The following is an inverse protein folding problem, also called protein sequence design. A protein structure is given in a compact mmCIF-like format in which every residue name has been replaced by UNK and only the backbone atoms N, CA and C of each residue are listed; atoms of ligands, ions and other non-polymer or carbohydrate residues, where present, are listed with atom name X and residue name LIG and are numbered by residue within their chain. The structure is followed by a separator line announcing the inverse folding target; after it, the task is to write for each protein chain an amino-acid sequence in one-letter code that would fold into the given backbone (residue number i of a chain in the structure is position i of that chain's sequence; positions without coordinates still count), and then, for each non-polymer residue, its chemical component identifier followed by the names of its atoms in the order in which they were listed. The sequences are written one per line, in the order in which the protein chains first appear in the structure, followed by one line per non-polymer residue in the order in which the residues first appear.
data_IF_453171024959
#
_entry.id   IF_453171024959
#
_cell.length_a   1.000
_cell.length_b   1.000
_cell.length_c   1.000
_cell.angle_alpha   90.00
_cell.angle_beta   90.00
_cell.angle_gamma   90.00
#
_symmetry.space_group_name_H-M   'P 1'
#
loop_
_entity.id
_entity.type
_entity.pdbx_description
1 polymer ?
#
# COMPACT_ATOMS: atom_id res chain seq x y z
N UNK A 1 3.54 65.41 2.28
CA UNK A 1 4.43 64.68 3.12
C UNK A 1 3.32 63.51 4.03
N UNK A 2 3.43 62.49 4.30
CA UNK A 2 4.01 61.48 4.63
C UNK A 2 3.88 62.01 6.12
N UNK A 3 3.31 60.84 6.80
CA UNK A 3 3.50 59.54 7.64
C UNK A 3 2.76 58.61 7.93
N UNK A 4 1.96 58.25 7.64
CA UNK A 4 0.89 56.79 8.40
C UNK A 4 1.44 55.32 7.68
N UNK A 5 2.09 55.07 7.39
CA UNK A 5 2.34 54.03 6.28
C UNK A 5 3.06 53.48 6.95
N UNK A 6 3.59 52.62 8.64
CA UNK A 6 4.40 51.90 9.07
C UNK A 6 4.51 51.67 10.18
N UNK A 7 2.94 50.76 10.81
CA UNK A 7 2.89 49.94 11.92
C UNK A 7 2.13 48.66 11.54
N UNK A 8 1.86 48.05 10.33
CA UNK A 8 1.33 46.51 10.02
C UNK A 8 2.28 46.10 9.50
N UNK A 9 3.71 46.10 9.61
CA UNK A 9 4.50 44.86 8.79
C UNK A 9 5.69 44.23 9.63
N UNK A 10 5.28 43.61 10.92
CA UNK A 10 6.08 42.29 11.49
C UNK A 10 5.24 41.59 11.67
N UNK A 11 4.42 41.24 12.06
CA UNK A 11 3.29 40.36 12.38
C UNK A 11 3.12 39.26 11.42
N UNK A 12 3.50 38.95 10.24
CA UNK A 12 3.28 38.16 9.05
C UNK A 12 4.42 37.27 9.37
N UNK A 13 5.55 37.17 9.85
CA UNK A 13 6.62 36.37 9.75
C UNK A 13 7.09 35.41 10.99
N UNK A 14 6.17 35.00 12.09
CA UNK A 14 5.88 33.87 12.76
C UNK A 14 4.92 32.99 12.96
N UNK A 15 4.60 32.74 11.93
CA UNK A 15 3.77 31.62 11.52
C UNK A 15 4.53 30.72 10.53
N UNK A 16 6.06 30.88 10.36
CA UNK A 16 6.60 29.92 8.98
C UNK A 16 7.23 28.38 10.41
N UNK A 17 7.64 29.19 11.49
CA UNK A 17 8.52 28.00 12.36
C UNK A 17 7.93 26.87 12.83
N UNK A 18 6.46 26.90 13.00
CA UNK A 18 5.58 26.28 13.58
C UNK A 18 5.57 24.43 12.35
N UNK A 19 5.74 24.76 11.54
CA UNK A 19 5.50 23.90 10.09
C UNK A 19 6.43 22.61 10.01
N UNK A 20 7.03 22.85 10.58
CA UNK A 20 8.55 21.95 10.39
C UNK A 20 8.79 20.96 11.59
N UNK A 21 7.94 21.03 12.93
CA UNK A 21 8.02 19.76 14.11
C UNK A 21 6.63 18.94 13.79
N UNK A 22 6.07 18.87 12.88
CA UNK A 22 5.10 17.76 12.97
C UNK A 22 5.13 16.38 11.94
N UNK A 23 5.57 16.03 13.35
CA UNK A 23 5.66 14.42 13.38
C UNK A 23 4.90 13.59 11.39
N UNK A 24 5.07 13.16 10.75
CA UNK A 24 4.74 12.73 9.45
C UNK A 24 3.36 11.67 10.03
N UNK A 25 2.35 11.87 9.68
CA UNK A 25 1.04 10.89 9.80
C UNK A 25 1.54 9.40 9.85
N UNK A 26 1.02 8.09 10.17
CA UNK A 26 1.63 6.95 9.92
C UNK A 26 1.33 6.10 8.43
N UNK A 27 0.01 6.96 7.98
CA UNK A 27 -0.06 7.54 6.00
C UNK A 27 1.32 7.65 5.05
N UNK A 28 1.63 9.12 6.21
CA UNK A 28 2.29 9.77 4.98
C UNK A 28 3.90 8.72 5.02
N UNK A 29 3.89 8.34 6.24
CA UNK A 29 4.95 6.84 6.37
C UNK A 29 5.20 5.90 5.95
N UNK A 30 3.93 5.45 5.76
CA UNK A 30 3.51 4.20 4.99
C UNK A 30 3.92 4.63 3.63
N UNK A 31 3.43 5.77 2.83
CA UNK A 31 3.62 6.14 1.38
C UNK A 31 5.27 6.47 1.20
N UNK A 32 5.51 7.01 2.01
CA UNK A 32 7.18 7.76 1.82
C UNK A 32 7.83 6.24 1.71
N UNK A 33 7.74 5.07 2.63
CA UNK A 33 8.64 4.37 2.89
C UNK A 33 8.49 2.73 2.43
N UNK A 34 7.66 2.36 2.06
CA UNK A 34 6.79 0.95 2.00
C UNK A 34 6.58 1.00 0.06
N UNK A 35 7.21 -0.04 -0.51
CA UNK A 35 7.68 -0.17 -2.00
C UNK A 35 5.72 -0.38 -2.29
N UNK A 36 4.91 0.55 -2.32
CA UNK A 36 3.41 0.53 -2.89
C UNK A 36 3.68 -0.24 -4.13
N UNK A 37 4.10 0.69 -4.79
CA UNK A 37 3.55 0.92 -6.14
C UNK A 37 4.33 -0.82 -6.88
N UNK A 38 5.77 -0.90 -6.38
CA UNK A 38 6.21 -2.22 -6.62
C UNK A 38 5.47 -3.32 -6.10
N UNK A 39 5.03 -3.31 -5.30
CA UNK A 39 4.33 -4.22 -4.82
C UNK A 39 3.18 -4.62 -5.61
N UNK A 40 2.32 -3.63 -5.63
CA UNK A 40 1.04 -3.60 -6.46
C UNK A 40 1.76 -4.50 -8.00
N UNK A 41 2.78 -4.19 -8.76
CA UNK A 41 3.00 -3.93 -10.21
C UNK A 41 3.67 -5.83 -9.94
N UNK A 42 4.27 -6.25 -9.18
CA UNK A 42 4.73 -7.35 -9.03
C UNK A 42 3.19 -8.12 -8.86
N UNK A 43 2.23 -8.05 -7.90
CA UNK A 43 1.28 -8.58 -7.63
C UNK A 43 0.06 -8.74 -9.05
N UNK A 44 0.13 -7.92 -10.13
CA UNK A 44 -0.67 -7.85 -11.47
C UNK A 44 0.51 -8.69 -12.10
N UNK A 45 1.34 -8.64 -12.71
CA UNK A 45 2.49 -9.51 -12.83
C UNK A 45 2.10 -11.12 -12.10
N UNK A 46 2.29 -11.42 -11.33
CA UNK A 46 2.06 -12.82 -10.83
C UNK A 46 0.50 -13.40 -11.23
N UNK A 47 -0.35 -12.37 -10.89
CA UNK A 47 -2.05 -12.47 -11.27
C UNK A 47 -2.15 -13.19 -12.78
N UNK A 48 -1.69 -11.98 -13.53
CA UNK A 48 -1.50 -12.59 -14.83
C UNK A 48 -0.69 -13.63 -15.44
N UNK A 49 0.14 -14.06 -14.90
CA UNK A 49 1.24 -15.29 -14.92
C UNK A 49 -0.21 -16.20 -15.16
N UNK A 50 -0.77 -16.54 -13.92
CA UNK A 50 -1.73 -17.52 -13.48
C UNK A 50 -2.96 -17.55 -14.13
N UNK A 51 -3.74 -16.17 -14.63
CA UNK A 51 -4.41 -16.53 -15.45
C UNK A 51 -4.40 -16.71 -16.93
N UNK A 52 -3.26 -16.65 -17.48
CA UNK A 52 -2.88 -16.74 -18.85
C UNK A 52 -2.79 -18.22 -19.12
N UNK A 53 -2.63 -19.12 -17.84
CA UNK A 53 -2.64 -20.58 -17.76
C UNK A 53 -4.37 -21.13 -18.38
N UNK A 54 -5.28 -20.30 -17.51
CA UNK A 54 -6.75 -20.43 -18.27
C UNK A 54 -7.04 -20.20 -18.98
N UNK A 55 -6.75 -18.81 -19.46
CA UNK A 55 -7.28 -17.60 -20.58
C UNK A 55 -6.22 -17.77 -22.18
N UNK A 56 -5.77 -18.48 -22.75
CA UNK A 56 -4.55 -18.99 -23.13
C UNK A 56 -5.01 -18.23 -24.31
N UNK A 57 -5.98 -18.06 -24.57
CA UNK A 57 -6.25 -16.81 -26.27
C UNK A 57 -5.90 -15.70 -25.73
N UNK A 58 -6.22 -14.85 -24.42
CA UNK A 58 -5.68 -13.77 -23.72
C UNK A 58 -4.21 -13.48 -23.69
N UNK A 59 -4.22 -12.44 -24.75
CA UNK A 59 -2.35 -11.81 -23.87
C UNK A 59 -2.40 -11.66 -22.93
N UNK A 60 -1.06 -11.77 -22.14
CA UNK A 60 -0.45 -11.50 -20.55
C UNK A 60 -0.58 -10.22 -20.61
N UNK A 61 -0.78 -9.19 -21.18
CA UNK A 61 -0.51 -7.75 -20.82
C UNK A 61 -2.28 -7.09 -21.31
N UNK A 62 -2.92 -7.79 -21.85
CA UNK A 62 -4.59 -7.52 -22.05
C UNK A 62 -5.25 -8.53 -20.37
N UNK A 63 -4.55 -9.55 -19.86
CA UNK A 63 -4.80 -9.55 -18.65
C UNK A 63 -4.43 -8.44 -17.38
N UNK A 64 -3.39 -7.90 -17.83
CA UNK A 64 -2.93 -7.15 -16.80
C UNK A 64 -3.64 -5.48 -16.74
N UNK A 65 -4.13 -5.34 -17.88
CA UNK A 65 -5.18 -4.26 -18.01
C UNK A 65 -6.55 -4.59 -17.37
N UNK A 66 -7.32 -5.87 -17.35
CA UNK A 66 -8.22 -6.06 -16.89
C UNK A 66 -8.01 -5.95 -15.29
N UNK A 67 -7.00 -6.95 -14.77
CA UNK A 67 -6.67 -6.97 -13.66
C UNK A 67 -6.47 -5.43 -12.74
N UNK A 68 -5.62 -4.42 -13.53
CA UNK A 68 -5.85 -3.13 -12.69
C UNK A 68 -7.31 -2.10 -12.90
N UNK A 69 -8.05 -2.79 -13.91
CA UNK A 69 -9.32 -2.36 -13.97
C UNK A 69 -10.27 -2.49 -12.12
N UNK A 70 -9.98 -3.91 -11.60
CA UNK A 70 -11.00 -4.15 -10.70
C UNK A 70 -10.08 -4.27 -9.45
N UNK A 71 -8.43 -4.28 -9.21
CA UNK A 71 -7.76 -4.75 -8.50
C UNK A 71 -6.66 -3.39 -8.11
N UNK A 72 -7.08 -2.36 -7.68
CA UNK A 72 -5.86 -0.92 -7.79
C UNK A 72 -5.42 -0.65 -7.03
N UNK A 73 -4.41 0.26 -7.15
CA UNK A 73 -2.82 0.64 -6.50
C UNK A 73 -3.83 1.16 -4.66
N UNK A 74 -4.58 1.94 -5.57
CA UNK A 74 -5.57 2.62 -4.29
C UNK A 74 -6.06 2.01 -3.44
N UNK A 75 -6.35 0.58 -3.72
CA UNK A 75 -7.36 -0.37 -2.88
C UNK A 75 -6.37 -1.20 -1.84
N UNK A 76 -4.97 -1.77 -2.55
CA UNK A 76 -3.57 -1.72 -1.67
C UNK A 76 -3.03 -1.01 -0.90
N UNK A 77 -3.14 0.74 -1.06
CA UNK A 77 -2.98 1.46 -0.22
C UNK A 77 -3.57 1.33 1.17
N UNK A 78 -5.14 1.22 0.74
CA UNK A 78 -6.03 1.16 2.07
C UNK A 78 -5.96 0.35 2.89
N UNK A 79 -5.87 -1.24 2.56
CA UNK A 79 -5.20 -2.21 3.16
C UNK A 79 -3.58 -1.84 3.71
N UNK A 80 -3.13 -1.69 3.17
CA UNK A 80 -1.66 -1.00 4.01
C UNK A 80 -1.71 -0.15 4.91
N UNK A 81 -2.73 0.87 5.09
CA UNK A 81 -2.82 1.81 6.29
C UNK A 81 -3.82 1.36 7.35
N UNK A 82 -4.85 0.19 6.82
CA UNK A 82 -5.41 -0.56 7.92
C UNK A 82 -4.34 -1.28 8.65
N UNK A 83 -3.53 -2.20 7.54
CA UNK A 83 -1.97 -3.05 8.16
C UNK A 83 -1.39 -3.07 8.96
N UNK A 84 -0.73 -1.37 8.49
CA UNK A 84 0.61 -0.96 9.57
C UNK A 84 0.21 0.17 10.12
N UNK A 85 -1.20 0.38 10.19
CA UNK A 85 -1.80 1.54 11.21
C UNK A 85 -1.35 1.24 12.92
N UNK A 86 -1.44 2.95 13.69
CA UNK A 86 -1.19 2.73 15.13
C UNK A 86 -2.33 1.72 16.19
N UNK A 87 -2.90 1.37 15.83
CA UNK A 87 -4.12 0.08 16.15
C UNK A 87 -2.75 -1.02 16.47
N UNK A 88 -2.62 -1.46 14.83
CA UNK A 88 -1.71 -2.70 14.77
C UNK A 88 -0.36 -2.47 15.28
N UNK A 89 0.51 -1.20 15.29
CA UNK A 89 1.72 -1.33 15.53
C UNK A 89 2.27 0.17 15.79
N UNK A 90 3.03 -0.55 16.83
CA UNK A 90 3.32 0.99 18.10
C UNK A 90 4.59 1.45 17.20
N UNK A 91 5.12 2.82 17.16
CA UNK A 91 6.33 3.58 16.27
C UNK A 91 6.99 2.89 16.60
N UNK A 92 7.57 1.94 17.46
CA UNK A 92 9.39 1.43 17.60
C UNK A 92 8.93 0.29 16.41
N UNK A 93 7.80 -0.52 16.76
CA UNK A 93 7.73 -1.87 15.60
C UNK A 93 7.49 -1.24 14.46
N UNK A 94 6.82 -0.22 13.99
CA UNK A 94 7.16 0.22 12.35
C UNK A 94 7.92 0.93 12.04
N UNK A 95 8.83 1.37 12.29
CA UNK A 95 10.33 2.36 12.73
C UNK A 95 11.12 0.87 12.02
N UNK A 96 10.95 -0.53 13.15
CA UNK A 96 11.76 -1.75 12.54
C UNK A 96 11.51 -2.21 11.25
N UNK A 97 10.15 -1.87 11.21
CA UNK A 97 9.16 -2.56 9.80
C UNK A 97 9.87 -1.69 8.30
N UNK A 98 9.75 -0.13 8.77
CA UNK A 98 10.43 0.59 7.64
C UNK A 98 12.00 0.55 7.59
N UNK A 99 12.41 0.63 8.42
CA UNK A 99 14.15 -0.02 8.28
C UNK A 99 14.88 -1.20 7.55
N UNK A 100 13.83 -2.13 8.00
CA UNK A 100 14.06 -3.44 7.36
C UNK A 100 13.48 -3.73 5.93
N UNK A 101 12.48 -2.52 5.52
CA UNK A 101 12.15 -2.89 4.30
C UNK A 101 13.03 -2.03 3.37
N UNK A 102 13.75 -1.21 3.68
CA UNK A 102 14.95 -0.14 3.50
C UNK A 102 16.28 -0.50 2.78
N UNK A 103 16.22 -1.21 4.31
CA UNK A 103 17.84 -1.84 4.25
C UNK A 103 17.92 -3.96 4.41
N UNK A 104 18.37 -3.97 3.57
CA UNK A 104 18.74 -5.86 3.24
C UNK A 104 19.64 -6.30 4.16
N UNK A 105 20.44 -5.48 5.14
CA UNK A 105 20.84 -5.68 6.23
C UNK A 105 20.67 -5.25 7.49
N UNK A 106 19.40 -4.74 7.69
CA UNK A 106 18.60 -4.53 8.44
C UNK A 106 17.50 -5.73 8.49
N UNK A 107 17.20 -6.15 7.39
CA UNK A 107 16.37 -7.12 7.14
C UNK A 107 16.59 -8.13 8.21
N UNK A 108 17.87 -8.46 7.34
CA UNK A 108 18.26 -10.08 7.92
C UNK A 108 18.70 -9.89 9.08
N UNK A 109 19.07 -8.84 10.12
CA UNK A 109 19.54 -9.09 11.32
C UNK A 109 18.11 -8.78 12.07
N UNK A 110 17.22 -8.10 11.93
CA UNK A 110 15.77 -7.90 12.04
C UNK A 110 15.09 -9.54 11.76
N UNK A 111 15.31 -10.23 11.26
CA UNK A 111 14.88 -11.52 11.10
C UNK A 111 15.44 -12.58 11.56
N UNK A 112 16.78 -12.49 11.98
CA UNK A 112 17.43 -13.30 12.63
C UNK A 112 17.11 -13.00 14.46
N UNK A 113 16.66 -11.94 15.05
CA UNK A 113 16.29 -11.29 16.27
C UNK A 113 14.82 -11.76 16.79
N UNK A 114 14.85 -12.44 18.16
CA UNK A 114 13.56 -12.89 18.44
C UNK A 114 12.33 -11.75 18.15
N UNK A 115 12.51 -10.23 18.20
CA UNK A 115 12.10 -9.02 17.97
C UNK A 115 11.44 -9.51 16.50
N UNK A 116 12.39 -9.64 15.49
CA UNK A 116 11.64 -10.25 14.06
C UNK A 116 10.54 -11.27 14.17
N UNK A 117 10.76 -11.90 14.77
CA UNK A 117 10.17 -13.01 14.54
C UNK A 117 8.89 -12.48 15.41
N UNK A 118 8.69 -12.41 16.42
CA UNK A 118 7.72 -11.68 17.01
C UNK A 118 6.90 -10.92 16.20
N UNK A 119 7.60 -9.77 15.09
CA UNK A 119 6.55 -9.13 14.67
C UNK A 119 6.46 -10.09 13.44
N UNK A 120 6.82 -10.68 13.03
CA UNK A 120 6.97 -12.09 11.56
C UNK A 120 5.33 -12.42 12.29
N UNK A 121 5.29 -12.93 13.11
CA UNK A 121 4.01 -13.48 13.65
C UNK A 121 3.40 -12.84 13.97
N UNK A 122 3.19 -12.00 14.57
CA UNK A 122 2.16 -10.26 14.79
C UNK A 122 1.50 -9.95 13.28
N UNK A 123 2.25 -9.81 11.96
CA UNK A 123 1.82 -9.70 10.88
C UNK A 123 1.18 -10.74 10.30
N UNK A 124 1.72 -12.12 10.45
CA UNK A 124 1.39 -13.02 9.78
C UNK A 124 -0.31 -13.31 10.28
N UNK A 125 -0.65 -13.21 11.60
CA UNK A 125 -1.24 -13.29 12.23
C UNK A 125 -2.69 -12.45 11.71
N UNK A 126 -2.62 -10.56 11.59
CA UNK A 126 -3.16 -9.66 11.11
C UNK A 126 -3.53 -9.81 9.69
N UNK A 127 -2.56 -10.70 8.84
CA UNK A 127 -2.78 -11.42 7.14
C UNK A 127 -4.15 -12.27 7.63
N UNK A 128 -3.75 -13.15 8.12
CA UNK A 128 -5.02 -14.52 8.34
C UNK A 128 -6.44 -13.85 9.08
N UNK A 129 -5.85 -12.69 9.85
CA UNK A 129 -7.11 -12.33 10.18
C UNK A 129 -8.32 -11.34 9.24
N UNK A 130 -7.46 -10.43 8.74
CA UNK A 130 -8.15 -10.00 7.30
C UNK A 130 -8.85 -10.91 6.58
N UNK A 131 -7.67 -11.67 5.89
CA UNK A 131 -8.21 -13.17 5.02
C UNK A 131 -9.11 -13.51 5.19
N UNK A 132 -9.69 -13.93 6.43
CA UNK A 132 -10.55 -14.46 7.24
C UNK A 132 -12.19 -14.02 7.42
N UNK A 133 -11.98 -12.43 6.85
CA UNK A 133 -12.84 -11.94 7.45
C UNK A 133 -13.62 -11.60 6.33
N UNK A 134 -15.03 -12.43 6.52
CA UNK A 134 -16.19 -12.25 5.29
C UNK A 134 -16.38 -11.15 4.62
N UNK A 135 -16.27 -9.76 4.90
CA UNK A 135 -16.67 -8.97 4.16
C UNK A 135 -15.66 -8.84 3.40
N UNK A 136 -14.08 -8.63 3.83
CA UNK A 136 -12.71 -8.72 3.03
C UNK A 136 -12.91 -10.29 1.87
N UNK A 137 -13.84 -11.08 2.38
CA UNK A 137 -13.84 -12.42 1.33
C UNK A 137 -14.70 -12.03 0.07
N UNK A 138 -16.17 -11.78 0.63
CA UNK A 138 -16.71 -11.35 -0.60
C UNK A 138 -16.46 -10.26 -0.94
N UNK A 139 -15.87 -9.42 -0.94
CA UNK A 139 -15.11 -8.43 -1.58
C UNK A 139 -14.05 -8.75 -2.77
N UNK A 140 -13.34 -9.58 -1.95
CA UNK A 140 -12.15 -10.36 -3.26
C UNK A 140 -13.06 -11.27 -3.92
N UNK A 141 -14.28 -12.04 -3.48
CA UNK A 141 -14.37 -13.04 -4.92
C UNK A 141 -15.44 -12.30 -5.58
N UNK A 142 -16.07 -10.59 -5.14
CA UNK A 142 -16.76 -9.85 -6.51
C UNK A 142 -15.64 -9.54 -7.38
N UNK A 143 -14.63 -9.34 -6.82
CA UNK A 143 -13.72 -8.18 -7.62
C UNK A 143 -12.98 -9.66 -8.97
N UNK A 144 -12.64 -10.06 -8.50
CA UNK A 144 -12.31 -11.97 -9.01
C UNK A 144 -13.04 -12.27 -9.98
N UNK A 145 -14.81 -12.43 -9.67
CA UNK A 145 -15.84 -12.80 -10.63
C UNK A 145 -15.75 -11.51 -11.63
N UNK A 146 -15.47 -10.36 -11.24
CA UNK A 146 -15.59 -9.04 -12.49
C UNK A 146 -14.65 -9.19 -13.32
N UNK A 147 -13.05 -9.87 -13.34
CA UNK A 147 -12.11 -9.95 -13.73
C UNK A 147 -12.35 -11.23 -14.57
N UNK A 148 -12.80 -12.10 -13.97
CA UNK A 148 -12.97 -13.47 -14.75
C UNK A 148 -14.40 -13.08 -16.06
N UNK A 149 -15.33 -12.47 -15.88
CA UNK A 149 -16.10 -12.34 -16.76
C UNK A 149 -15.80 -10.99 -17.74
N UNK A 150 -15.06 -10.38 -17.86
CA UNK A 150 -14.34 -9.07 -18.73
C UNK A 150 -12.94 -10.25 -19.18
N UNK A 151 -12.55 -11.15 -18.87
CA UNK A 151 -11.33 -12.19 -19.50
C UNK A 151 -12.35 -12.73 -20.22
N UNK A 152 -13.10 -13.73 -19.91
CA UNK A 152 -14.14 -14.26 -20.89
C UNK A 152 -14.96 -13.70 -21.35
N UNK A 153 -15.05 -12.51 -21.97
CA UNK A 153 -15.49 -11.67 -22.99
C UNK A 153 -14.33 -11.41 -24.10
N UNK A 154 -13.23 -10.94 -23.28
CA UNK A 154 -11.97 -10.94 -24.41
C UNK A 154 -11.99 -11.76 -24.92
N UNK A 155 -11.90 -13.20 -24.33
CA UNK A 155 -11.72 -14.81 -24.94
C UNK A 155 -12.51 -15.00 -26.55
N UNK A 156 -13.93 -14.48 -26.03
CA UNK A 156 -15.10 -15.00 -26.74
C UNK A 156 -15.35 -13.65 -28.42
N UNK A 157 -14.32 -12.76 -27.70
CA UNK A 157 -14.31 -11.82 -29.28
C UNK A 157 -13.06 -11.75 -29.63
N UNK A 158 -11.71 -12.26 -29.34
CA UNK A 158 -10.78 -13.31 -30.28
C UNK A 158 -11.16 -14.21 -31.10
N UNK A 159 -10.19 -14.23 -32.33
CA UNK A 159 -10.36 -15.11 -33.33
C UNK A 159 -10.24 -16.40 -33.01
#
# INVERSE_FOLDING_TARGET
MSRLTRLLLPVLLLGALAACDQKPSREEQILANLPLQEAYDHNIERMAGLLAMTHTKVPQEQIKEVLRKHLTVEDQRQDLFKLYSEEHFNDAEFANIVQATRDPAKAKELGQSDQGKRLSEKLTRLMRESASDPQVQALAQARMQEVEDDLSALEQALP
#
